data_IF_865392029358
#
_entry.id   IF_865392029358
#
_cell.length_a   1.000
_cell.length_b   1.000
_cell.length_c   1.000
_cell.angle_alpha   90.00
_cell.angle_beta   90.00
_cell.angle_gamma   90.00
#
_symmetry.space_group_name_H-M   'P 1'
#
loop_
_entity.id
_entity.type
_entity.pdbx_description
1 polymer ?
#
# COMPACT_ATOMS: atom_id res chain seq x y z
N UNK A 1 18.10 -6.34 4.24
CA UNK A 1 16.51 -5.71 4.11
C UNK A 1 16.34 -4.57 5.04
N UNK A 2 15.07 -3.95 4.84
CA UNK A 2 14.88 -2.61 5.62
C UNK A 2 13.95 -2.88 6.61
N UNK A 3 14.35 -2.83 7.78
CA UNK A 3 13.27 -3.09 9.13
C UNK A 3 12.34 -2.09 9.10
N UNK A 4 11.24 -3.07 9.49
CA UNK A 4 9.40 -2.17 9.18
C UNK A 4 9.82 -1.16 10.52
N UNK A 5 10.53 -1.07 11.27
CA UNK A 5 10.82 0.64 12.62
C UNK A 5 11.58 1.31 11.47
N UNK A 6 12.40 1.01 10.69
CA UNK A 6 12.99 1.93 9.90
C UNK A 6 11.69 2.53 8.79
N UNK A 7 10.97 1.98 8.36
CA UNK A 7 9.91 2.18 6.91
C UNK A 7 8.73 3.17 8.07
N UNK A 8 8.32 3.00 9.41
CA UNK A 8 7.38 3.28 10.32
C UNK A 8 8.26 4.62 10.59
N UNK A 9 9.45 5.43 10.79
CA UNK A 9 10.40 6.76 10.65
C UNK A 9 10.17 7.08 9.75
N UNK A 10 10.16 6.48 8.32
CA UNK A 10 10.33 7.27 7.35
C UNK A 10 8.84 7.25 6.83
N UNK A 11 7.64 7.09 7.81
CA UNK A 11 6.38 7.37 7.73
C UNK A 11 5.57 6.94 5.75
N UNK A 12 6.05 5.44 5.75
CA UNK A 12 5.73 4.74 4.66
C UNK A 12 5.29 3.67 5.33
N UNK A 13 5.23 3.09 6.63
CA UNK A 13 4.12 2.16 7.44
C UNK A 13 3.20 3.18 8.24
N UNK A 14 2.20 3.03 8.07
CA UNK A 14 1.25 3.81 9.15
C UNK A 14 0.37 2.57 9.76
N UNK A 15 0.26 2.24 11.19
CA UNK A 15 -0.73 1.87 12.35
C UNK A 15 -1.88 2.88 12.42
N UNK A 16 -3.27 1.95 12.43
CA UNK A 16 -4.25 2.92 12.62
C UNK A 16 -5.21 1.90 13.64
N UNK A 17 -6.17 2.61 13.95
CA UNK A 17 -7.79 1.64 14.60
C UNK A 17 -8.69 2.62 14.86
N UNK A 18 -9.46 1.40 14.35
CA UNK A 18 -10.81 1.56 13.86
C UNK A 18 -11.68 0.97 14.99
N UNK A 19 -12.53 1.59 15.57
CA UNK A 19 -13.62 1.12 16.39
C UNK A 19 -15.17 1.48 15.25
N UNK A 20 -15.65 0.24 14.88
CA UNK A 20 -16.81 -0.19 14.43
C UNK A 20 -17.84 -1.11 15.10
N UNK A 21 -19.38 -0.21 15.01
CA UNK A 21 -20.23 -0.82 15.68
C UNK A 21 -21.16 -2.01 14.87
N UNK A 22 -20.49 -3.25 14.97
CA UNK A 22 -20.34 -4.62 14.30
C UNK A 22 -19.79 -5.24 14.89
N UNK A 23 -20.46 -6.42 15.31
CA UNK A 23 -19.75 -7.62 15.31
C UNK A 23 -18.85 -7.96 14.74
N UNK A 24 -17.31 -8.63 15.38
CA UNK A 24 -16.60 -9.32 14.63
C UNK A 24 -16.83 -9.80 13.98
N UNK A 25 -17.53 -11.01 13.73
CA UNK A 25 -17.82 -12.17 13.08
C UNK A 25 -18.53 -11.89 12.00
N UNK A 26 -19.94 -10.98 12.38
CA UNK A 26 -20.32 -10.35 11.22
C UNK A 26 -19.43 -9.35 10.48
N UNK A 27 -18.85 -8.58 10.55
CA UNK A 27 -17.52 -8.19 9.97
C UNK A 27 -17.03 -8.81 9.03
N UNK A 28 -16.08 -9.73 9.83
CA UNK A 28 -14.95 -10.78 9.10
C UNK A 28 -15.92 -11.28 7.82
N UNK A 29 -17.01 -11.83 7.92
CA UNK A 29 -17.87 -12.09 7.06
C UNK A 29 -18.21 -11.45 5.83
N UNK A 30 -18.59 -10.44 6.14
CA UNK A 30 -19.15 -9.18 4.86
C UNK A 30 -17.88 -8.59 4.25
N UNK A 31 -16.44 -8.88 5.34
CA UNK A 31 -15.33 -8.38 4.58
C UNK A 31 -14.49 -9.18 3.57
N UNK A 32 -15.28 -10.89 4.07
CA UNK A 32 -14.29 -11.75 2.97
C UNK A 32 -15.73 -11.95 2.00
N UNK A 33 -16.97 -11.53 1.96
CA UNK A 33 -17.66 -11.42 0.83
C UNK A 33 -17.04 -10.70 -0.21
N UNK A 34 -16.99 -8.80 0.35
CA UNK A 34 -16.07 -8.41 -0.53
C UNK A 34 -14.69 -8.23 -0.79
N UNK A 35 -14.08 -9.11 -0.42
CA UNK A 35 -12.51 -9.40 -0.50
C UNK A 35 -12.53 -10.65 -1.54
N UNK A 36 -11.87 -11.20 -3.00
CA UNK A 36 -11.80 -11.65 -3.73
C UNK A 36 -10.79 -12.56 -2.86
N UNK A 37 -10.18 -13.85 -2.70
CA UNK A 37 -9.53 -14.79 -1.65
C UNK A 37 -8.69 -15.01 -3.18
N UNK A 38 -7.35 -14.28 -2.70
CA UNK A 38 -6.29 -14.54 -3.53
C UNK A 38 -4.88 -13.95 -3.79
N UNK A 39 -3.47 -14.49 -3.38
CA UNK A 39 -2.17 -13.79 -3.17
C UNK A 39 -2.71 -12.49 -3.41
N UNK A 40 -2.33 -11.36 -2.19
CA UNK A 40 -2.36 -10.02 -2.78
C UNK A 40 -0.47 -9.36 -3.11
N UNK A 41 -0.21 -9.98 -4.08
CA UNK A 41 0.69 -9.51 -4.48
C UNK A 41 0.36 -9.12 -5.69
N UNK A 42 1.12 -7.86 -5.92
CA UNK A 42 1.02 -6.94 -6.83
C UNK A 42 1.61 -7.59 -8.19
N UNK A 43 2.37 -8.52 -8.72
CA UNK A 43 2.62 -9.25 -9.87
C UNK A 43 1.46 -9.24 -10.88
N UNK A 44 0.63 -8.99 -10.26
CA UNK A 44 -0.45 -10.03 -11.57
C UNK A 44 -1.87 -8.69 -11.35
N UNK A 45 -1.94 -7.35 -10.91
CA UNK A 45 -3.06 -6.63 -11.39
C UNK A 45 -3.00 -6.28 -12.58
N UNK A 46 -1.86 -6.49 -13.65
CA UNK A 46 -2.13 -5.89 -15.22
C UNK A 46 -2.81 -7.07 -15.84
N UNK A 47 -2.84 -8.51 -15.54
CA UNK A 47 -3.63 -9.17 -15.88
C UNK A 47 -5.39 -9.44 -15.43
N UNK A 48 -5.09 -8.95 -13.99
CA UNK A 48 -6.07 -9.03 -13.03
C UNK A 48 -7.46 -7.79 -13.69
N UNK A 49 -7.44 -7.15 -14.39
CA UNK A 49 -7.84 -6.10 -14.98
C UNK A 49 -9.12 -6.47 -16.35
N UNK A 50 -8.81 -7.43 -16.68
CA UNK A 50 -9.86 -8.60 -17.52
C UNK A 50 -11.00 -9.28 -16.94
N UNK A 51 -10.27 -9.41 -15.84
CA UNK A 51 -11.97 -10.70 -15.22
C UNK A 51 -12.49 -9.54 -14.12
N UNK A 52 -13.79 -9.52 -15.09
CA UNK A 52 -14.88 -9.12 -14.26
C UNK A 52 -15.84 -9.30 -12.76
N UNK A 53 -15.14 -9.21 -11.68
CA UNK A 53 -16.22 -9.26 -10.21
C UNK A 53 -16.41 -8.11 -10.04
N UNK A 54 -17.59 -8.17 -8.94
CA UNK A 54 -17.85 -7.28 -8.20
C UNK A 54 -17.03 -6.95 -6.77
N UNK A 55 -15.99 -7.34 -6.49
CA UNK A 55 -15.12 -7.34 -4.93
C UNK A 55 -14.32 -5.93 -5.16
N UNK A 56 -14.70 -5.66 -3.53
CA UNK A 56 -13.60 -3.99 -3.80
C UNK A 56 -12.16 -4.33 -3.34
N UNK A 57 -12.08 -5.61 -2.70
CA UNK A 57 -10.60 -5.93 -2.19
C UNK A 57 -10.13 -7.16 -2.98
N UNK A 58 -8.83 -7.77 -2.71
CA UNK A 58 -8.41 -8.96 -3.12
C UNK A 58 -7.07 -9.09 -2.09
N UNK A 59 -6.77 -10.25 -1.59
CA UNK A 59 -6.09 -10.60 -0.21
C UNK A 59 -6.68 -12.08 0.56
N UNK A 60 -6.28 -12.37 1.72
CA UNK A 60 -6.86 -13.53 2.38
C UNK A 60 -7.74 -12.81 3.68
N UNK A 61 -8.50 -13.49 4.23
CA UNK A 61 -9.80 -12.94 5.19
C UNK A 61 -9.44 -14.09 6.17
N UNK A 62 -9.24 -14.08 7.60
CA UNK A 62 -8.78 -14.93 8.07
C UNK A 62 -10.56 -14.90 9.26
N UNK A 63 -10.15 -15.67 10.66
CA UNK A 63 -11.61 -15.33 11.70
C UNK A 63 -10.75 -14.09 12.62
N UNK A 64 -9.73 -13.71 12.51
CA UNK A 64 -9.24 -12.45 13.37
C UNK A 64 -8.53 -11.59 13.10
N UNK A 65 -7.83 -12.06 11.54
CA UNK A 65 -6.99 -10.89 10.60
C UNK A 65 -7.25 -11.17 9.16
N UNK A 66 -6.58 -10.37 8.61
CA UNK A 66 -6.70 -10.12 7.01
C UNK A 66 -5.30 -9.67 6.15
N UNK A 67 -5.59 -10.31 5.44
CA UNK A 67 -4.26 -9.03 4.72
C UNK A 67 -5.08 -9.03 2.79
N UNK A 68 -5.43 -7.64 3.01
CA UNK A 68 -6.07 -7.08 1.76
C UNK A 68 -5.00 -5.84 1.16
N UNK A 69 -5.88 -5.28 -0.04
CA UNK A 69 -5.12 -4.92 -1.27
C UNK A 69 -6.54 -4.06 -1.81
N UNK A 70 -6.35 -2.98 -2.64
CA UNK A 70 -7.64 -2.15 -3.41
C UNK A 70 -7.49 -3.17 -4.14
N UNK A 71 -8.16 -3.63 -5.15
CA UNK A 71 -8.10 -3.87 -6.83
C UNK A 71 -8.30 -3.12 -7.46
N UNK A 72 -7.59 -3.60 -8.73
CA UNK A 72 -7.89 -2.38 -9.74
C UNK A 72 -9.05 -2.44 -10.46
N UNK A 73 -9.85 -1.31 -10.65
CA UNK A 73 -11.19 -1.13 -11.59
C UNK A 73 -10.46 -1.31 -13.01
N UNK A 74 -10.87 -2.16 -13.68
CA UNK A 74 -10.24 -1.36 -15.75
C UNK A 74 -10.60 -0.04 -15.50
N UNK A 75 -9.49 0.18 -16.20
CA UNK A 75 -9.28 1.86 -16.66
C UNK A 75 -8.91 2.51 -15.37
N UNK A 76 -8.98 2.28 -14.53
CA UNK A 76 -8.62 3.59 -13.31
C UNK A 76 -7.08 3.10 -13.03
N UNK A 77 -6.38 4.03 -13.27
CA UNK A 77 -5.00 4.38 -12.45
C UNK A 77 -5.20 4.29 -11.15
N UNK A 78 -5.65 3.75 -10.41
CA UNK A 78 -5.44 3.21 -8.82
C UNK A 78 -4.55 2.86 -8.56
N UNK A 79 -4.11 4.04 -8.14
CA UNK A 79 -1.83 3.93 -6.97
C UNK A 79 -2.56 3.47 -5.74
N UNK A 80 -3.73 3.72 -5.32
CA UNK A 80 -4.14 2.98 -3.76
C UNK A 80 -3.57 1.18 -3.73
N UNK A 81 -3.82 0.47 -4.99
CA UNK A 81 -3.40 -0.92 -5.09
C UNK A 81 -2.05 -0.98 -5.16
N UNK A 82 -0.75 -0.33 -4.85
CA UNK A 82 0.01 -0.77 -4.21
C UNK A 82 0.45 -0.63 -2.80
N UNK A 83 -0.58 -0.42 -2.31
CA UNK A 83 -0.54 -0.36 -0.22
C UNK A 83 -1.59 -1.69 0.01
N UNK A 84 -0.10 -2.42 0.81
CA UNK A 84 -0.57 -3.68 1.28
C UNK A 84 -1.39 -3.29 2.73
N UNK A 85 -2.48 -3.60 2.93
CA UNK A 85 -3.10 -3.56 4.49
C UNK A 85 -3.25 -4.32 5.25
N UNK A 86 -2.40 -4.82 6.22
CA UNK A 86 -2.75 -6.21 7.30
C UNK A 86 -3.76 -5.39 8.05
N UNK A 87 -4.35 -6.17 9.03
CA UNK A 87 -5.22 -5.77 9.83
C UNK A 87 -5.55 -7.45 10.95
N UNK A 88 -5.72 -6.80 12.10
CA UNK A 88 -6.83 -7.67 13.11
C UNK A 88 -7.61 -7.27 13.66
N UNK A 89 -8.57 -7.89 14.06
CA UNK A 89 -10.12 -7.68 14.45
C UNK A 89 -10.18 -8.14 15.95
N UNK A 90 -10.69 -7.59 17.13
CA UNK A 90 -10.98 -7.85 18.04
C UNK A 90 -12.18 -7.61 18.56
N UNK A 91 -12.82 -8.35 19.44
CA UNK A 91 -14.41 -8.09 19.80
C UNK A 91 -14.49 -6.77 21.06
N UNK A 92 -15.09 -6.56 21.30
CA UNK A 92 -15.06 -5.41 22.18
C UNK A 92 -16.35 -5.20 22.74
N UNK A 93 -17.03 -4.25 23.81
CA UNK A 93 -18.27 -4.45 24.04
C UNK A 93 -19.61 -3.86 23.54
N UNK A 94 -19.33 -2.90 22.32
CA UNK A 94 -20.42 -2.57 22.04
C UNK A 94 -19.99 -2.59 20.16
N UNK A 95 -19.36 -3.59 19.83
CA UNK A 95 -18.85 -4.07 18.72
C UNK A 95 -17.17 -4.40 18.35
N UNK A 96 -16.56 -3.97 17.45
CA UNK A 96 -15.37 -4.25 16.86
C UNK A 96 -14.26 -3.82 16.82
N UNK A 97 -12.48 -3.90 16.92
CA UNK A 97 -11.52 -2.84 17.04
C UNK A 97 -11.21 -3.53 16.27
N UNK A 98 -11.03 -2.93 14.86
CA UNK A 98 -10.04 -3.21 13.95
C UNK A 98 -8.82 -2.43 14.02
N UNK A 99 -7.25 -2.92 14.21
CA UNK A 99 -6.04 -2.50 14.21
C UNK A 99 -5.53 -2.93 12.57
N UNK A 100 -5.12 -1.69 12.30
CA UNK A 100 -4.05 -1.76 10.75
C UNK A 100 -3.03 -1.55 10.83
N UNK A 101 -2.50 -1.77 9.86
CA UNK A 101 -0.87 -1.52 9.27
C UNK A 101 -1.06 -1.02 7.90
N UNK A 102 -0.48 -0.35 7.34
CA UNK A 102 -0.64 0.39 6.30
C UNK A 102 0.85 0.57 5.90
N UNK A 103 1.08 -0.71 4.84
CA UNK A 103 2.37 -0.47 3.94
C UNK A 103 2.47 -0.08 2.60
N UNK A 104 2.55 1.33 2.32
CA UNK A 104 3.03 1.73 0.97
C UNK A 104 4.92 1.31 0.19
N UNK A 105 5.65 0.68 1.30
CA UNK A 105 6.58 0.24 0.71
C UNK A 105 6.52 -0.92 -0.38
N UNK A 106 6.83 -1.11 -1.39
CA UNK A 106 6.41 -2.17 -2.37
C UNK A 106 7.63 -3.09 -2.61
N UNK A 107 7.54 -4.00 -2.72
CA UNK A 107 9.08 -4.49 -2.84
C UNK A 107 9.48 -3.78 -4.72
N UNK A 108 9.17 -3.65 -5.54
CA UNK A 108 9.58 -3.06 -6.77
C UNK A 108 10.52 -1.65 -6.54
N UNK A 109 10.28 -1.18 -5.22
CA UNK A 109 11.26 -0.11 -5.19
C UNK A 109 12.36 -0.44 -4.74
N UNK A 110 12.99 -1.43 -3.96
CA UNK A 110 14.23 -1.84 -4.11
C UNK A 110 14.55 -1.92 -5.41
N UNK A 111 14.00 -2.87 -6.45
CA UNK A 111 14.48 -2.79 -7.62
C UNK A 111 14.85 -1.65 -8.32
N UNK A 112 13.53 -0.57 -7.90
CA UNK A 112 13.88 0.73 -8.75
C UNK A 112 15.41 1.48 -7.96
N UNK A 113 15.45 1.46 -6.61
CA UNK A 113 16.41 1.92 -6.13
C UNK A 113 17.58 1.74 -6.32
N UNK A 114 17.72 0.05 -6.43
CA UNK A 114 18.68 -0.63 -6.71
C UNK A 114 18.95 -0.01 -8.14
N UNK A 115 18.20 -0.17 -9.02
CA UNK A 115 18.90 0.36 -10.04
C UNK A 115 19.35 1.90 -10.46
N UNK A 116 18.58 2.56 -9.64
CA UNK A 116 18.55 4.30 -9.66
C UNK A 116 20.20 4.50 -9.22
N UNK A 117 20.85 3.27 -8.02
CA UNK A 117 21.92 3.27 -7.66
C UNK A 117 22.89 3.36 -8.70
N UNK A 118 22.86 1.60 -9.48
CA UNK A 118 23.95 1.40 -10.64
C UNK A 118 24.10 2.52 -11.38
N UNK A 119 22.80 2.99 -11.65
CA UNK A 119 22.88 4.30 -12.58
C UNK A 119 23.95 5.68 -12.61
N UNK A 120 23.25 6.12 -11.38
CA UNK A 120 24.12 7.20 -10.70
C UNK A 120 25.38 7.21 -10.58
N UNK A 121 25.89 6.11 -9.83
CA UNK A 121 27.52 5.76 -9.25
C UNK A 121 28.26 5.71 -10.63
N UNK A 122 27.77 4.83 -11.85
CA UNK A 122 28.19 5.12 -13.05
C UNK A 122 28.61 6.75 -13.54
N UNK A 123 26.95 7.25 -13.48
CA UNK A 123 27.47 8.62 -13.80
C UNK A 123 28.59 9.70 -13.07
N UNK A 124 28.10 9.34 -11.69
CA UNK A 124 29.66 9.90 -11.05
C UNK A 124 30.79 9.85 -11.58
N UNK A 125 31.07 8.41 -11.77
CA UNK A 125 32.73 8.14 -12.21
C UNK A 125 32.67 8.60 -13.48
N UNK A 126 31.83 9.25 -14.54
CA UNK A 126 32.16 9.11 -15.16
C UNK A 126 32.22 11.24 -15.26
N UNK A 127 31.37 11.81 -14.33
CA UNK A 127 31.90 13.14 -14.28
C UNK A 127 32.85 13.64 -13.36
N UNK A 128 33.68 13.00 -12.39
CA UNK A 128 34.77 13.01 -11.82
C UNK A 128 36.06 13.87 -13.04
N UNK A 129 36.23 13.33 -13.85
CA UNK A 129 37.49 13.44 -14.51
C UNK A 129 36.87 15.01 -15.02
N UNK A 130 35.84 15.50 -15.42
CA UNK A 130 35.95 16.72 -16.36
C UNK A 130 34.71 17.25 -16.51
N UNK A 131 33.30 17.19 -15.94
CA UNK A 131 32.79 18.15 -16.23
C UNK A 131 31.79 18.09 -14.99
N UNK A 132 32.14 19.20 -13.92
CA UNK A 132 31.42 19.82 -12.58
C UNK A 132 30.17 20.33 -12.74
N UNK A 133 29.80 20.32 -14.05
CA UNK A 133 28.26 20.83 -14.12
C UNK A 133 27.59 19.56 -14.53
N UNK A 134 28.05 18.55 -15.22
CA UNK A 134 27.01 17.03 -15.39
C UNK A 134 26.99 16.49 -13.83
N UNK A 135 28.14 16.86 -13.31
CA UNK A 135 27.76 16.13 -11.85
C UNK A 135 26.80 17.03 -10.78
N UNK A 136 26.30 18.19 -11.03
CA UNK A 136 25.64 19.40 -10.10
C UNK A 136 23.81 18.49 -10.75
N UNK A 137 24.39 18.78 -12.19
CA UNK A 137 22.73 18.04 -13.34
C UNK A 137 22.38 16.45 -12.67
N UNK A 138 23.20 16.01 -12.40
CA UNK A 138 23.06 14.31 -12.23
C UNK A 138 22.60 14.16 -10.72
N UNK A 139 22.89 14.72 -9.47
CA UNK A 139 23.08 14.83 -8.46
C UNK A 139 21.22 15.35 -8.29
N UNK A 140 21.42 16.61 -8.88
CA UNK A 140 19.93 17.17 -8.78
C UNK A 140 18.92 16.31 -9.54
N UNK A 141 19.00 15.85 -10.58
CA UNK A 141 17.80 14.70 -11.16
C UNK A 141 18.20 13.62 -10.17
N UNK A 142 19.08 13.17 -9.61
CA UNK A 142 18.74 11.98 -8.62
C UNK A 142 18.40 12.19 -7.60
N UNK A 143 18.15 13.56 -6.82
CA UNK A 143 17.20 14.25 -5.70
C UNK A 143 15.64 14.32 -6.14
N UNK A 144 15.26 14.35 -7.42
CA UNK A 144 14.19 14.28 -7.71
C UNK A 144 13.10 12.66 -8.07
N UNK A 145 13.99 11.88 -8.59
CA UNK A 145 14.00 10.39 -8.75
C UNK A 145 13.95 10.05 -7.09
N UNK A 146 14.43 10.06 -6.12
CA UNK A 146 14.29 9.12 -4.71
C UNK A 146 12.81 10.53 -4.43
N UNK A 147 13.14 11.54 -4.19
CA UNK A 147 11.98 12.57 -3.40
C UNK A 147 10.63 12.19 -4.17
N UNK A 148 10.52 11.88 -5.01
CA UNK A 148 9.26 12.21 -5.64
C UNK A 148 8.22 10.95 -5.69
N UNK A 149 8.93 9.28 -6.01
CA UNK A 149 8.33 8.53 -5.39
C UNK A 149 8.12 8.17 -3.97
N UNK A 150 8.97 8.82 -2.64
CA UNK A 150 8.81 9.03 -1.65
C UNK A 150 7.73 10.16 -1.03
N UNK A 151 7.37 10.87 -1.84
CA UNK A 151 6.70 12.28 -1.63
C UNK A 151 4.94 11.42 -1.74
N UNK A 152 4.92 10.78 -3.51
CA UNK A 152 3.61 9.69 -3.65
C UNK A 152 3.43 8.45 -2.63
N UNK A 153 4.41 7.64 -2.23
CA UNK A 153 3.83 6.63 -1.44
C UNK A 153 3.46 7.23 -0.36
N UNK A 154 3.78 8.38 0.60
CA UNK A 154 3.29 8.80 1.86
C UNK A 154 1.78 9.88 1.60
N UNK A 155 1.54 10.54 0.04
CA UNK A 155 0.71 11.08 -0.20
C UNK A 155 -0.64 9.72 -0.48
N UNK A 156 -0.62 8.43 -0.87
CA UNK A 156 -0.89 6.96 -1.11
C UNK A 156 -1.52 6.88 0.04
N UNK A 157 -0.54 6.67 1.38
CA UNK A 157 -1.05 6.30 2.55
C UNK A 157 -2.42 6.82 3.13
N UNK A 158 -2.03 8.20 3.32
CA UNK A 158 -2.88 9.60 3.36
C UNK A 158 -4.26 8.73 2.65
N UNK A 159 -4.29 9.15 1.41
CA UNK A 159 -5.77 8.27 1.05
C UNK A 159 -6.33 7.10 0.83
N UNK A 160 -5.42 6.04 1.42
CA UNK A 160 -5.60 4.29 1.83
C UNK A 160 -6.19 4.66 2.99
N UNK A 161 -6.02 5.28 3.95
CA UNK A 161 -6.41 6.01 5.78
C UNK A 161 -8.22 6.22 5.33
N UNK A 162 -7.80 7.29 4.59
CA UNK A 162 -9.64 7.77 4.34
C UNK A 162 -10.54 6.72 3.78
N UNK A 163 -10.12 5.91 2.55
CA UNK A 163 -10.47 5.07 1.89
C UNK A 163 -11.33 4.09 2.85
N UNK A 164 -10.01 3.66 3.59
CA UNK A 164 -10.43 2.44 4.59
C UNK A 164 -11.45 2.96 5.87
N UNK A 165 -11.78 3.71 6.51
CA UNK A 165 -12.60 4.62 6.57
C UNK A 165 -13.51 4.11 6.97
N UNK A 166 -13.80 4.58 5.33
CA UNK A 166 -15.37 4.74 4.52
C UNK A 166 -15.97 3.71 4.35
N UNK A 167 -14.79 2.86 3.35
CA UNK A 167 -15.25 1.54 3.04
C UNK A 167 -15.76 0.46 4.62
N UNK A 168 -14.64 0.75 5.31
CA UNK A 168 -15.41 -0.80 6.78
C UNK A 168 -16.18 -0.21 7.55
N UNK A 169 -16.41 1.48 7.63
CA UNK A 169 -17.37 2.28 7.98
C UNK A 169 -19.05 1.30 7.00
N UNK A 170 -19.03 1.61 5.40
CA UNK A 170 -19.85 1.16 4.71
C UNK A 170 -20.56 -0.38 5.20
N UNK A 171 -19.22 -1.20 5.47
CA UNK A 171 -19.40 -2.80 5.72
C UNK A 171 -20.47 -2.46 6.93
N UNK A 172 -20.34 -1.64 7.79
CA UNK A 172 -21.33 -1.72 8.91
C UNK A 172 -22.65 -1.38 8.94
N UNK A 173 -22.76 -0.85 7.19
CA UNK A 173 -24.41 -0.72 7.13
C UNK A 173 -25.12 -1.47 6.04
N UNK A 174 -24.23 -2.03 5.72
CA UNK A 174 -24.65 -3.67 4.45
C UNK A 174 -25.60 -4.58 5.44
N UNK A 175 -27.24 -3.75 5.30
CA UNK A 175 -28.25 -4.62 5.77
C UNK A 175 -28.25 -6.02 4.84
N UNK A 176 -28.02 -7.02 5.27
CA UNK A 176 -28.68 -8.25 4.35
C UNK A 176 -30.38 -8.44 3.50
#
# INVERSE_FOLDING_TARGET
MISKDTLRKLKLVHDMVLSLPIEQEQFITRLASATEQRPSSPRYSAVEANYSFNREFTGNVGPDWFTIRRRARSFERNSLTLIKVEGAVLSAEDGCVVKLELNAFHPLFYALYGMLFIFYAFLVIQALDSKPTLLLVALLHASIFVVLPYLLMRRLLSKMKHYLEREFFFLTRQAN
#
